data_IF_698973999830
#
_entry.id   IF_698973999830
#
_cell.length_a   1.000
_cell.length_b   1.000
_cell.length_c   1.000
_cell.angle_alpha   90.00
_cell.angle_beta   90.00
_cell.angle_gamma   90.00
#
_symmetry.space_group_name_H-M   'P 1'
#
loop_
_entity.id
_entity.type
_entity.pdbx_description
1 polymer ?
#
# COMPACT_ATOMS: atom_id res chain seq x y z
N UNK A 1 55.23 -18.22 0.39
CA UNK A 1 54.36 -17.62 1.34
C UNK A 1 52.65 -17.12 1.27
N UNK A 2 52.05 -17.78 1.53
CA UNK A 2 50.99 -18.18 1.60
C UNK A 2 49.95 -16.90 2.02
N UNK A 3 49.02 -16.22 1.15
CA UNK A 3 48.44 -15.12 2.02
C UNK A 3 46.90 -15.84 2.89
N UNK A 4 46.80 -15.56 3.54
CA UNK A 4 45.67 -16.00 4.36
C UNK A 4 44.56 -14.69 4.23
N UNK A 5 43.57 -15.10 3.45
CA UNK A 5 42.42 -14.75 3.24
C UNK A 5 42.07 -14.92 4.44
N UNK A 6 41.70 -13.62 5.35
CA UNK A 6 40.98 -13.25 6.41
C UNK A 6 39.43 -12.88 6.27
N UNK A 7 38.98 -14.45 7.00
CA UNK A 7 36.98 -14.16 6.06
C UNK A 7 36.66 -13.64 7.69
N UNK A 8 36.31 -12.60 7.53
CA UNK A 8 36.02 -11.49 8.17
C UNK A 8 34.28 -12.28 9.06
N UNK A 9 34.22 -12.12 10.21
CA UNK A 9 33.31 -12.38 10.99
C UNK A 9 31.90 -11.84 10.63
N UNK A 10 31.03 -12.86 10.44
CA UNK A 10 29.27 -12.38 10.38
C UNK A 10 29.38 -10.66 11.49
N UNK A 11 29.86 -10.93 12.53
CA UNK A 11 30.15 -9.69 13.20
C UNK A 11 30.24 -8.52 12.92
N UNK A 12 31.57 -8.69 12.11
CA UNK A 12 32.70 -7.51 11.37
C UNK A 12 32.27 -7.04 10.25
N UNK A 13 31.39 -7.79 9.57
CA UNK A 13 30.41 -7.58 8.44
C UNK A 13 29.43 -6.22 8.57
N UNK A 14 28.29 -6.77 9.85
CA UNK A 14 27.46 -6.58 10.20
C UNK A 14 28.09 -5.07 10.49
N UNK A 15 28.88 -4.53 11.62
CA UNK A 15 29.35 -3.76 12.13
C UNK A 15 29.95 -2.70 10.98
N UNK A 16 30.17 -3.07 10.01
CA UNK A 16 31.08 -1.91 8.64
C UNK A 16 30.34 -1.72 7.71
N UNK A 17 28.79 -2.30 7.62
CA UNK A 17 27.69 -2.02 6.67
C UNK A 17 26.92 -1.11 7.92
N UNK A 18 26.81 -0.58 8.94
CA UNK A 18 26.39 -0.04 10.09
C UNK A 18 24.97 -0.77 10.78
N UNK A 19 25.19 -2.02 10.57
CA UNK A 19 23.94 -2.89 11.47
C UNK A 19 25.09 -3.12 12.67
N UNK A 20 24.63 -2.26 14.02
CA UNK A 20 24.78 -2.80 15.15
C UNK A 20 23.59 -3.57 16.14
N UNK A 21 23.99 -4.55 16.19
CA UNK A 21 23.16 -5.76 17.17
C UNK A 21 22.75 -5.02 18.28
N UNK A 22 23.23 -3.72 18.85
CA UNK A 22 22.66 -3.05 19.94
C UNK A 22 21.72 -1.57 19.62
N UNK A 23 21.32 -1.68 17.80
CA UNK A 23 21.01 -0.14 17.30
C UNK A 23 19.78 -0.79 15.92
N UNK A 24 18.72 -1.78 16.80
CA UNK A 24 17.69 -2.46 16.36
C UNK A 24 16.85 -1.97 14.89
N UNK A 25 17.51 -0.76 14.30
CA UNK A 25 16.25 0.39 13.73
C UNK A 25 17.06 1.09 12.57
N UNK A 26 18.06 1.03 12.18
CA UNK A 26 18.88 1.73 11.67
C UNK A 26 18.41 1.72 9.78
N UNK A 27 17.93 0.63 9.61
CA UNK A 27 17.52 0.85 7.99
C UNK A 27 15.91 0.91 8.45
N UNK A 28 15.04 0.97 8.92
CA UNK A 28 13.47 1.80 8.94
C UNK A 28 14.16 2.78 9.18
N UNK A 29 14.83 4.29 8.60
CA UNK A 29 13.95 5.73 8.69
C UNK A 29 12.58 5.39 7.88
N UNK A 30 11.83 4.85 8.59
CA UNK A 30 10.43 5.04 8.89
C UNK A 30 10.56 7.01 9.13
N UNK A 31 10.15 8.04 8.30
CA UNK A 31 9.62 8.88 8.49
C UNK A 31 8.60 8.59 9.57
N UNK A 32 8.29 9.27 11.19
CA UNK A 32 7.85 8.81 12.05
C UNK A 32 6.22 9.51 11.48
N UNK A 33 5.56 8.60 12.27
CA UNK A 33 3.55 9.45 11.96
C UNK A 33 4.11 10.50 12.18
N UNK A 34 5.37 11.35 13.57
CA UNK A 34 4.35 12.60 13.45
C UNK A 34 5.65 14.11 12.35
N UNK A 35 6.43 13.04 12.23
CA UNK A 35 7.23 13.86 10.58
C UNK A 35 6.20 13.62 9.51
N UNK A 36 5.68 13.02 9.35
CA UNK A 36 4.60 12.88 8.04
C UNK A 36 2.87 13.81 8.25
N UNK A 37 3.19 13.65 9.71
CA UNK A 37 1.83 14.71 9.98
C UNK A 37 2.76 15.73 10.82
N UNK A 38 3.66 16.60 10.71
CA UNK A 38 4.43 17.36 10.86
C UNK A 38 3.33 19.16 10.09
N UNK A 39 2.93 18.66 8.74
CA UNK A 39 2.68 19.23 7.56
C UNK A 39 1.17 19.16 7.55
N UNK A 40 0.51 18.56 8.72
CA UNK A 40 -1.25 18.60 9.26
C UNK A 40 -1.06 19.72 10.32
N UNK A 41 -1.60 20.50 10.72
CA UNK A 41 -1.77 21.72 11.72
C UNK A 41 -2.09 20.95 12.91
N UNK A 42 -1.32 19.64 13.74
CA UNK A 42 -1.79 19.42 14.78
C UNK A 42 -3.17 18.49 15.25
N UNK A 43 -4.25 18.45 14.58
CA UNK A 43 -5.03 17.71 14.84
C UNK A 43 -5.15 16.13 14.14
N UNK A 44 -4.67 15.58 14.49
CA UNK A 44 -4.21 13.89 13.89
C UNK A 44 -5.80 13.14 14.36
N UNK A 45 -6.83 13.77 14.96
CA UNK A 45 -8.11 13.23 15.02
C UNK A 45 -8.73 13.57 13.93
N UNK A 46 -8.95 14.99 13.41
CA UNK A 46 -9.63 15.69 12.61
C UNK A 46 -8.46 14.93 11.15
N UNK A 47 -7.59 14.40 11.07
CA UNK A 47 -7.59 13.99 9.95
C UNK A 47 -8.25 12.54 9.80
N UNK A 48 -7.72 11.47 11.15
CA UNK A 48 -9.01 10.21 11.20
C UNK A 48 -10.52 10.69 10.57
N UNK A 49 -10.67 11.54 11.20
CA UNK A 49 -12.14 11.99 10.85
C UNK A 49 -12.33 11.84 9.31
N UNK A 50 -11.30 12.24 8.76
CA UNK A 50 -11.68 13.03 7.62
C UNK A 50 -11.09 11.58 6.61
N UNK A 51 -10.56 11.06 7.14
CA UNK A 51 -10.34 9.57 6.06
C UNK A 51 -11.60 8.54 5.99
N UNK A 52 -12.19 8.45 7.59
CA UNK A 52 -13.15 7.68 7.74
C UNK A 52 -14.55 8.51 7.37
N UNK A 53 -14.80 9.74 6.50
CA UNK A 53 -15.82 10.13 6.11
C UNK A 53 -15.36 9.57 4.78
N UNK A 54 -14.27 9.83 3.97
CA UNK A 54 -14.12 9.25 2.49
C UNK A 54 -14.11 7.84 2.58
N UNK A 55 -13.72 7.32 3.62
CA UNK A 55 -13.79 5.59 3.69
C UNK A 55 -15.54 5.07 3.16
N UNK A 56 -16.39 5.79 3.86
CA UNK A 56 -17.94 5.64 4.12
C UNK A 56 -18.36 6.55 3.38
N UNK A 57 -17.79 7.62 2.03
CA UNK A 57 -18.46 8.20 0.97
C UNK A 57 -18.22 7.04 0.08
N UNK A 58 -19.59 6.24 -0.36
CA UNK A 58 -19.42 5.13 -1.22
C UNK A 58 -19.81 5.67 -2.78
N UNK A 59 -19.05 5.17 -3.89
CA UNK A 59 -19.64 4.95 -5.18
C UNK A 59 -20.34 4.32 -5.52
N UNK A 60 -20.67 4.25 -6.55
CA UNK A 60 -21.07 3.13 -7.54
C UNK A 60 -20.94 2.98 -9.04
N UNK A 61 -20.31 1.63 -8.75
CA UNK A 61 -19.11 1.71 -10.23
C UNK A 61 -20.08 0.49 -11.03
N UNK A 62 -19.50 0.27 -12.19
CA UNK A 62 -19.93 -0.65 -12.96
C UNK A 62 -18.31 -1.00 -13.29
N UNK A 63 -18.60 -2.07 -14.53
CA UNK A 63 -17.82 -2.32 -15.30
C UNK A 63 -17.13 -1.40 -16.29
N UNK A 64 -16.14 -1.51 -16.70
CA UNK A 64 -15.43 -0.48 -17.69
C UNK A 64 -15.27 1.02 -17.09
N UNK A 65 -15.60 1.12 -15.79
CA UNK A 65 -15.49 2.49 -15.37
C UNK A 65 -13.37 2.62 -15.21
N UNK A 66 -13.35 3.90 -15.20
CA UNK A 66 -12.16 3.96 -14.46
C UNK A 66 -11.99 4.69 -13.19
N UNK A 67 -11.50 4.32 -12.24
CA UNK A 67 -11.00 4.73 -10.12
C UNK A 67 -9.75 4.61 -10.09
N UNK A 68 -9.30 5.46 -8.93
CA UNK A 68 -7.98 5.51 -8.55
C UNK A 68 -8.35 5.32 -7.32
N UNK A 69 -7.51 5.41 -6.44
CA UNK A 69 -7.41 5.49 -4.61
C UNK A 69 -7.83 7.11 -3.92
N UNK A 70 -9.10 6.87 -3.38
CA UNK A 70 -8.87 8.21 -2.67
C UNK A 70 -8.04 8.53 -2.12
N UNK A 71 -7.63 10.09 -1.70
CA UNK A 71 -6.62 10.28 -1.04
C UNK A 71 -6.63 9.73 0.56
N UNK A 72 -5.11 9.05 0.52
CA UNK A 72 -5.34 8.77 2.27
C UNK A 72 -5.78 7.10 2.36
N UNK A 73 -6.58 6.52 1.89
CA UNK A 73 -6.54 5.23 1.67
C UNK A 73 -6.75 4.45 0.85
N UNK A 74 -5.70 3.93 0.22
CA UNK A 74 -4.36 3.10 -0.65
C UNK A 74 -4.51 2.46 0.58
N UNK A 75 -4.52 1.06 0.44
CA UNK A 75 -4.05 0.05 1.38
C UNK A 75 -2.93 -1.33 0.83
N UNK A 76 -2.61 -1.34 -0.66
CA UNK A 76 -2.17 -2.56 -1.50
C UNK A 76 -0.99 -1.31 -2.01
N UNK A 77 -0.42 -2.34 -2.68
CA UNK A 77 0.86 -1.53 -3.12
C UNK A 77 0.66 -1.48 -4.96
N UNK A 78 -0.34 -1.61 -5.45
CA UNK A 78 -0.99 -1.23 -7.09
C UNK A 78 -2.29 -0.70 -6.39
N UNK A 79 -3.01 -0.43 -7.72
CA UNK A 79 -2.06 0.91 -8.27
C UNK A 79 -1.35 1.86 -7.47
N UNK A 80 -0.50 2.94 -8.00
CA UNK A 80 -0.19 3.61 -7.04
C UNK A 80 -1.36 4.89 -7.05
N UNK A 81 -0.70 5.67 -6.52
CA UNK A 81 -1.65 6.84 -6.34
C UNK A 81 -1.80 7.62 -7.93
N UNK A 82 -2.63 8.21 -7.73
CA UNK A 82 -3.32 9.00 -9.09
C UNK A 82 -2.60 8.24 -10.38
N UNK A 83 -2.75 7.06 -10.82
CA UNK A 83 -2.96 5.78 -11.42
C UNK A 83 -4.34 5.41 -11.42
N UNK A 84 -4.76 5.01 -12.61
CA UNK A 84 -6.31 4.80 -12.94
C UNK A 84 -6.22 3.03 -12.89
N UNK A 85 -7.04 2.48 -12.57
CA UNK A 85 -7.87 0.94 -12.61
C UNK A 85 -8.72 1.01 -13.29
N UNK A 86 -9.00 -0.04 -13.99
CA UNK A 86 -10.09 -0.54 -14.81
C UNK A 86 -11.74 -1.63 -13.71
N UNK A 87 -12.60 -0.66 -13.88
CA UNK A 87 -13.82 -2.11 -12.77
C UNK A 87 -13.79 -3.13 -14.17
N UNK A 88 -13.64 -4.73 -13.03
CA UNK A 88 -13.77 -5.69 -14.53
C UNK A 88 -15.08 -5.89 -13.84
N UNK A 89 -15.20 -6.45 -12.38
CA UNK A 89 -16.26 -6.76 -11.71
C UNK A 89 -16.62 -6.29 -10.25
N UNK A 90 -17.95 -5.83 -10.26
CA UNK A 90 -18.78 -5.13 -8.66
C UNK A 90 -19.15 -6.49 -7.94
N UNK A 91 -18.58 -7.10 -7.41
CA UNK A 91 -19.10 -7.91 -6.30
C UNK A 91 -20.19 -8.06 -5.22
N UNK A 92 -21.39 -8.78 -5.20
CA UNK A 92 -22.62 -8.37 -4.39
C UNK A 92 -22.96 -9.51 -4.28
N UNK A 93 -22.88 -10.01 -3.15
CA UNK A 93 -22.04 -9.86 -1.75
C UNK A 93 -20.43 -9.56 -1.66
N UNK A 94 -19.94 -8.82 -1.20
CA UNK A 94 -18.34 -8.61 -1.29
C UNK A 94 -17.52 -10.35 -0.74
N UNK A 95 -16.46 -10.37 -1.70
CA UNK A 95 -16.10 -11.81 -0.55
C UNK A 95 -15.20 -10.91 0.43
N UNK A 96 -14.80 -12.32 1.82
CA UNK A 96 -13.94 -11.49 2.51
C UNK A 96 -12.61 -12.13 1.91
N UNK A 97 -11.24 -11.42 2.76
CA UNK A 97 -10.11 -11.59 2.29
C UNK A 97 -9.86 -13.09 3.37
N UNK A 98 -9.10 -14.00 2.79
CA UNK A 98 -9.04 -15.40 3.77
C UNK A 98 -8.05 -14.83 4.88
N UNK A 99 -7.11 -14.28 5.01
CA UNK A 99 -6.44 -13.46 5.60
C UNK A 99 -7.22 -14.02 7.39
N UNK A 100 -6.27 -14.30 7.92
CA UNK A 100 -6.67 -15.22 8.92
C UNK A 100 -5.87 -14.39 10.61
N UNK A 101 -5.22 -13.63 10.60
CA UNK A 101 -4.24 -12.74 11.09
C UNK A 101 -5.03 -11.26 11.42
N UNK A 102 -5.34 -11.62 12.78
CA UNK A 102 -6.61 -10.49 13.14
C UNK A 102 -5.50 -8.89 12.84
N UNK A 103 -5.07 -9.03 13.56
CA UNK A 103 -3.41 -7.96 13.31
C UNK A 103 -3.08 -7.25 12.04
N UNK A 104 -3.71 -8.17 11.01
CA UNK A 104 -3.36 -7.35 9.93
C UNK A 104 -4.39 -6.76 8.82
N UNK A 105 -4.24 -5.97 8.51
CA UNK A 105 -5.01 -4.45 7.79
C UNK A 105 -5.44 -4.86 6.81
N UNK A 106 -5.91 -6.48 6.66
CA UNK A 106 -6.61 -7.43 5.36
C UNK A 106 -7.41 -8.05 6.20
N UNK A 107 -7.56 -8.53 7.47
CA UNK A 107 -8.49 -8.91 7.98
C UNK A 107 -9.71 -8.79 7.86
N UNK A 108 -10.66 -9.55 7.36
CA UNK A 108 -11.51 -9.74 6.88
C UNK A 108 -11.93 -8.60 5.91
N UNK A 109 -11.41 -8.08 5.17
CA UNK A 109 -11.88 -7.03 4.26
C UNK A 109 -12.84 -7.23 3.44
N UNK A 110 -13.46 -6.46 3.04
CA UNK A 110 -15.16 -6.42 2.47
C UNK A 110 -14.74 -6.55 0.74
N UNK A 111 -14.00 -7.55 0.07
CA UNK A 111 -13.33 -6.85 -1.40
C UNK A 111 -14.59 -7.13 -2.17
N UNK A 112 -15.32 -6.12 -3.09
CA UNK A 112 -16.28 -5.54 -3.42
C UNK A 112 -15.87 -5.43 -4.89
N UNK A 113 -14.90 -5.09 -5.42
CA UNK A 113 -14.24 -4.78 -7.02
C UNK A 113 -12.99 -5.37 -7.09
N UNK A 114 -13.63 -6.06 -8.53
CA UNK A 114 -12.34 -7.06 -9.18
C UNK A 114 -11.53 -5.85 -10.01
N UNK A 115 -10.57 -5.40 -9.64
CA UNK A 115 -9.59 -4.72 -10.72
C UNK A 115 -8.81 -5.15 -11.46
N UNK A 116 -8.77 -4.50 -13.08
CA UNK A 116 -7.57 -4.76 -14.09
C UNK A 116 -6.66 -3.60 -13.91
N UNK A 117 -5.46 -3.72 -13.71
CA UNK A 117 -4.53 -2.80 -13.97
C UNK A 117 -3.04 -3.68 -14.12
N UNK A 118 -1.79 -2.35 -14.81
CA UNK A 118 -1.17 -2.82 -15.50
C UNK A 118 0.32 -3.35 -13.99
N UNK A 119 0.73 -4.51 -14.30
CA UNK A 119 1.92 -4.49 -13.32
C UNK A 119 3.36 -3.73 -13.71
N UNK A 120 3.69 -3.31 -12.71
CA UNK A 120 4.95 -2.01 -12.44
C UNK A 120 6.28 -2.74 -12.35
N UNK A 121 6.44 -3.93 -12.31
CA UNK A 121 7.40 -4.46 -11.89
C UNK A 121 8.06 -5.44 -13.01
N UNK A 122 9.57 -6.07 -13.37
CA UNK A 122 9.87 -7.26 -13.91
C UNK A 122 10.20 -7.97 -12.88
N UNK A 123 10.27 -9.15 -13.62
CA UNK A 123 9.68 -9.53 -15.31
C UNK A 123 7.93 -9.21 -15.29
N UNK A 124 7.78 -8.68 -16.61
CA UNK A 124 6.44 -8.61 -17.25
C UNK A 124 5.41 -7.16 -16.57
N UNK A 125 6.60 -6.27 -16.96
CA UNK A 125 6.16 -4.54 -16.36
C UNK A 125 5.03 -4.38 -17.76
N UNK A 126 3.88 -4.07 -17.49
CA UNK A 126 2.91 -3.55 -18.40
C UNK A 126 1.97 -4.72 -18.65
N UNK A 127 2.16 -5.84 -18.23
CA UNK A 127 0.95 -6.95 -18.24
C UNK A 127 -0.18 -6.75 -17.38
N UNK A 128 -1.14 -7.15 -17.74
CA UNK A 128 -2.42 -6.74 -17.45
C UNK A 128 -3.21 -7.73 -16.07
N UNK A 129 -3.17 -7.45 -15.25
CA UNK A 129 -3.16 -8.19 -13.99
C UNK A 129 -4.53 -8.01 -13.52
N UNK A 130 -5.05 -9.20 -12.05
CA UNK A 130 -6.71 -8.69 -11.86
C UNK A 130 -6.47 -8.97 -10.05
N UNK A 131 -6.61 -7.96 -9.36
CA UNK A 131 -6.83 -8.09 -8.13
C UNK A 131 -8.43 -8.04 -7.38
N UNK A 132 -8.65 -8.23 -6.54
CA UNK A 132 -9.76 -8.24 -5.72
C UNK A 132 -9.62 -6.77 -4.58
N UNK A 133 -10.35 -6.31 -4.35
CA UNK A 133 -10.41 -4.85 -3.41
C UNK A 133 -11.59 -4.17 -2.74
N UNK A 134 -10.97 -3.98 -1.49
CA UNK A 134 -12.54 -3.28 -1.13
C UNK A 134 -12.61 -1.85 -2.01
N UNK A 135 -13.87 -2.03 -2.66
CA UNK A 135 -14.12 -0.40 -3.06
C UNK A 135 -14.61 0.65 -2.82
N UNK A 136 -14.73 0.63 -1.50
CA UNK A 136 -15.04 2.35 -0.32
C UNK A 136 -13.84 2.63 -0.16
N UNK A 137 -12.74 2.44 -0.50
CA UNK A 137 -11.56 3.07 -0.90
C UNK A 137 -11.09 3.82 -2.29
N UNK A 138 -12.19 3.45 -3.35
CA UNK A 138 -11.91 4.19 -4.89
C UNK A 138 -12.87 4.96 -5.31
N UNK A 139 -12.82 6.06 -5.52
CA UNK A 139 -13.25 7.18 -6.60
C UNK A 139 -13.09 7.02 -8.22
N UNK A 140 -14.08 7.64 -8.63
CA UNK A 140 -14.05 7.46 -10.03
C UNK A 140 -12.46 8.53 -10.34
N UNK A 141 -12.07 7.68 -11.68
CA UNK A 141 -10.81 8.60 -12.20
C UNK A 141 -11.06 10.09 -13.05
N UNK A 142 -10.33 10.73 -12.46
CA UNK A 142 -10.65 12.20 -13.61
C UNK A 142 -9.21 12.58 -13.72
N UNK A 143 -8.75 12.37 -15.11
CA UNK A 143 -7.17 12.57 -15.92
C UNK A 143 -7.03 14.33 -15.79
N UNK A 144 -8.26 15.02 -15.23
CA UNK A 144 -7.46 16.42 -14.57
C UNK A 144 -6.99 16.49 -13.97
N UNK A 145 -7.14 15.27 -12.59
CA UNK A 145 -6.85 15.97 -10.88
C UNK A 145 -5.26 15.12 -10.99
N UNK A 146 -5.06 13.96 -11.76
CA UNK A 146 -3.93 13.25 -11.71
C UNK A 146 -2.31 13.90 -12.69
#
# INVERSE_FOLDING_TARGET
MSRQDRSLSSRELLNRIGLDEETPNSLLQEDSLDALLGDLEGDLSAVLLERYRLLNQRHAFKPGDRVCWKPGLKNRRLPAYGTPAVVLEVLDPPITDGETESGSTYFREPLSLVLGLFWDREPGRGDFVIFHFDGRRFEPFDPKRA
#
